data_IF_910252103845
#
_entry.id   IF_910252103845
#
_cell.length_a   1.000
_cell.length_b   1.000
_cell.length_c   1.000
_cell.angle_alpha   90.00
_cell.angle_beta   90.00
_cell.angle_gamma   90.00
#
_symmetry.space_group_name_H-M   'P 1'
#
loop_
_entity.id
_entity.type
_entity.pdbx_description
1 polymer ?
#
# COMPACT_ATOMS: atom_id res chain seq x y z
N UNK A 1 -21.52 19.80 9.93
CA UNK A 1 -21.74 20.02 8.89
C UNK A 1 -23.61 18.98 8.19
N UNK A 2 -24.48 19.65 8.65
CA UNK A 2 -25.93 18.42 8.42
C UNK A 2 -25.61 18.63 6.63
N UNK A 3 -26.13 17.64 6.09
CA UNK A 3 -26.30 17.61 4.77
C UNK A 3 -27.32 19.00 4.08
N UNK A 4 -28.01 19.73 4.92
CA UNK A 4 -28.55 20.88 4.69
C UNK A 4 -27.85 22.22 4.63
N UNK A 5 -26.81 22.33 5.51
CA UNK A 5 -25.96 22.87 5.99
C UNK A 5 -24.68 22.94 4.60
N UNK A 6 -24.49 21.92 4.57
CA UNK A 6 -23.72 21.74 3.39
C UNK A 6 -23.90 22.23 2.08
N UNK A 7 -25.32 22.45 1.57
CA UNK A 7 -25.69 22.77 0.33
C UNK A 7 -25.98 23.97 0.37
N UNK A 8 -25.67 24.81 1.74
CA UNK A 8 -25.17 26.52 1.62
C UNK A 8 -24.14 27.43 0.70
N UNK A 9 -24.17 27.85 0.39
CA UNK A 9 -23.44 28.46 -1.22
C UNK A 9 -22.01 28.71 -0.31
N UNK A 10 -22.08 29.56 0.88
CA UNK A 10 -20.97 29.87 2.01
C UNK A 10 -20.51 28.54 2.15
N UNK A 11 -20.73 27.10 2.37
CA UNK A 11 -20.10 26.22 2.42
C UNK A 11 -19.32 25.70 1.14
N UNK A 12 -19.83 26.13 0.48
CA UNK A 12 -19.01 25.62 -0.53
C UNK A 12 -17.77 25.06 -0.69
N UNK A 13 -16.64 26.05 -0.57
CA UNK A 13 -15.16 26.18 -0.70
C UNK A 13 -15.14 25.11 0.34
N UNK A 14 -15.68 24.65 1.80
CA UNK A 14 -15.23 24.36 2.87
C UNK A 14 -15.45 22.89 2.26
N UNK A 15 -16.58 22.66 1.71
CA UNK A 15 -17.21 21.11 1.35
C UNK A 15 -16.03 20.68 0.14
N UNK A 16 -15.79 21.49 -0.98
CA UNK A 16 -14.67 21.29 -2.05
C UNK A 16 -13.28 21.00 -1.40
N UNK A 17 -12.78 21.63 -0.39
CA UNK A 17 -11.90 21.45 0.11
C UNK A 17 -12.01 19.80 1.00
N UNK A 18 -12.79 19.63 1.79
CA UNK A 18 -12.91 18.07 2.13
C UNK A 18 -13.50 17.18 1.65
N UNK A 19 -13.70 17.37 0.38
CA UNK A 19 -13.96 15.98 -0.45
C UNK A 19 -12.71 16.04 -1.22
N UNK A 20 -11.73 16.97 -1.65
CA UNK A 20 -10.69 17.05 -2.71
C UNK A 20 -9.30 17.61 -2.34
N UNK A 21 -9.53 17.11 -1.05
CA UNK A 21 -8.12 17.48 -0.36
C UNK A 21 -6.95 16.31 -0.76
N UNK A 22 -6.02 17.25 -1.16
CA UNK A 22 -4.60 16.12 -0.80
C UNK A 22 -4.62 15.21 -0.44
N UNK A 23 -4.71 13.86 -0.63
CA UNK A 23 -4.38 12.76 0.92
C UNK A 23 -3.03 13.09 1.04
N UNK A 24 -2.78 12.78 2.24
CA UNK A 24 -1.57 13.06 2.92
C UNK A 24 -0.82 11.46 2.07
N UNK A 25 0.27 11.65 1.65
CA UNK A 25 1.07 10.01 1.01
C UNK A 25 1.73 9.47 2.17
N UNK A 26 1.27 8.62 3.06
CA UNK A 26 1.96 7.60 3.79
C UNK A 26 3.76 7.76 3.27
N UNK A 27 4.66 7.74 4.43
CA UNK A 27 5.57 6.91 4.57
C UNK A 27 6.14 5.35 4.02
N UNK A 28 7.10 5.52 3.34
CA UNK A 28 7.24 4.12 3.18
C UNK A 28 7.54 3.30 3.72
N UNK A 29 7.23 1.80 4.10
CA UNK A 29 7.55 1.35 5.51
C UNK A 29 8.62 0.78 5.39
N UNK A 30 9.26 0.43 4.01
CA UNK A 30 10.45 -0.40 4.03
C UNK A 30 11.58 0.37 3.12
N UNK A 31 12.93 0.10 3.12
CA UNK A 31 14.04 0.78 2.11
C UNK A 31 14.06 -0.20 1.29
N UNK A 32 15.04 0.69 0.30
CA UNK A 32 15.78 -0.09 -0.96
C UNK A 32 16.72 -1.16 -0.65
N UNK A 33 17.19 -2.37 -0.35
CA UNK A 33 17.99 -3.04 0.45
C UNK A 33 17.70 -4.20 1.09
N UNK A 34 16.40 -3.91 2.05
CA UNK A 34 15.63 -4.67 2.90
C UNK A 34 15.40 -5.99 2.09
N UNK A 35 15.88 -7.01 3.11
CA UNK A 35 15.65 -8.70 2.89
C UNK A 35 13.66 -8.75 3.47
N UNK A 36 13.10 -9.06 2.52
CA UNK A 36 11.85 -9.62 2.69
C UNK A 36 10.93 -11.20 2.41
N UNK A 37 9.94 -11.40 2.92
CA UNK A 37 9.47 -12.02 2.69
C UNK A 37 7.80 -11.79 1.88
N UNK A 38 6.85 -12.52 0.59
CA UNK A 38 5.75 -12.61 0.43
C UNK A 38 4.93 -13.07 0.94
N UNK A 39 3.72 -12.41 1.17
CA UNK A 39 2.64 -13.23 2.23
C UNK A 39 1.93 -14.05 1.10
N UNK A 40 1.54 -15.47 1.92
CA UNK A 40 0.94 -16.40 0.38
C UNK A 40 -0.52 -16.32 1.10
N UNK A 41 -1.35 -16.14 -0.28
CA UNK A 41 -2.77 -16.14 -0.53
C UNK A 41 -3.53 -17.35 0.69
N UNK A 42 -4.19 -16.34 1.32
CA UNK A 42 -4.82 -17.57 2.18
C UNK A 42 -6.44 -17.80 1.81
N UNK A 43 -6.67 -19.27 1.70
CA UNK A 43 -7.57 -19.67 1.53
C UNK A 43 -9.05 -19.39 2.69
N UNK A 44 -10.16 -19.45 1.93
CA UNK A 44 -11.31 -19.54 3.16
C UNK A 44 -10.68 -20.26 3.81
N UNK A 45 -10.38 -21.51 4.74
CA UNK A 45 -10.15 -22.46 5.58
C UNK A 45 -8.52 -22.45 5.40
N UNK A 46 -7.52 -22.14 6.20
CA UNK A 46 -6.51 -22.39 6.64
C UNK A 46 -6.24 -23.40 7.57
N UNK A 47 -5.38 -24.25 7.52
CA UNK A 47 -4.74 -25.04 9.17
C UNK A 47 -3.94 -23.98 9.68
N UNK A 48 -3.82 -24.55 10.92
CA UNK A 48 -2.65 -23.32 11.78
C UNK A 48 -1.29 -24.32 11.30
N UNK A 49 -1.08 -25.19 10.75
CA UNK A 49 0.40 -25.79 10.68
C UNK A 49 0.86 -25.06 8.96
N UNK A 50 -0.16 -24.73 8.29
CA UNK A 50 0.17 -24.00 7.06
C UNK A 50 1.14 -22.76 7.22
N UNK A 51 2.19 -22.06 6.16
CA UNK A 51 3.00 -20.96 6.27
C UNK A 51 2.41 -20.29 5.90
N UNK A 52 2.60 -18.63 6.21
CA UNK A 52 1.82 -17.52 6.56
C UNK A 52 2.30 -16.93 5.12
N UNK A 53 4.06 -17.06 5.05
CA UNK A 53 5.16 -16.67 4.06
C UNK A 53 5.94 -17.53 2.88
N UNK A 54 6.17 -16.93 1.93
CA UNK A 54 6.86 -17.89 0.43
C UNK A 54 8.41 -18.03 1.61
N UNK A 55 8.85 -19.47 0.97
CA UNK A 55 10.35 -19.82 1.28
C UNK A 55 11.59 -18.78 1.05
N UNK A 56 11.31 -18.03 -0.47
CA UNK A 56 12.19 -17.49 -0.82
C UNK A 56 12.35 -15.87 -0.26
N UNK A 57 13.23 -15.38 -0.28
CA UNK A 57 13.63 -14.08 0.55
C UNK A 57 13.76 -13.21 -1.03
N UNK A 58 13.34 -11.69 -0.93
CA UNK A 58 13.45 -10.69 -1.73
C UNK A 58 13.48 -9.87 -1.18
N UNK A 59 14.48 -8.75 -2.17
CA UNK A 59 15.38 -7.56 -1.90
C UNK A 59 14.72 -6.32 -2.23
N UNK A 60 14.50 -5.32 -1.91
CA UNK A 60 13.94 -4.40 -2.69
C UNK A 60 15.29 -3.36 -3.35
N UNK A 61 14.13 -3.51 -4.43
CA UNK A 61 15.31 -2.72 -6.12
C UNK A 61 14.80 -1.78 -5.57
N UNK A 62 13.64 -1.07 -5.61
CA UNK A 62 13.25 -0.02 -5.93
C UNK A 62 11.55 0.47 -5.11
N UNK A 63 11.28 1.97 -4.50
CA UNK A 63 10.19 2.07 -4.02
C UNK A 63 9.50 3.53 -5.10
N UNK A 64 8.32 3.11 -5.25
CA UNK A 64 7.34 3.77 -6.26
C UNK A 64 6.42 3.90 -5.12
N UNK A 65 6.24 6.11 -5.51
CA UNK A 65 5.48 7.07 -4.97
C UNK A 65 3.89 6.66 -5.35
N UNK A 66 3.74 5.51 -5.74
CA UNK A 66 2.45 5.23 -5.69
C UNK A 66 1.01 5.48 -5.02
N UNK A 67 -0.42 5.40 -4.96
CA UNK A 67 -1.25 5.35 -3.54
C UNK A 67 -1.91 4.28 -4.20
N UNK A 68 -1.29 3.46 -3.07
CA UNK A 68 -0.47 3.19 -2.21
C UNK A 68 0.57 2.99 -3.02
N UNK A 69 1.48 3.26 -1.73
CA UNK A 69 3.40 3.07 -1.91
C UNK A 69 3.32 1.62 -2.59
N UNK A 70 3.91 1.64 -3.90
CA UNK A 70 4.52 0.26 -3.69
C UNK A 70 5.12 -0.16 -4.13
N UNK A 71 6.29 -1.16 -4.19
CA UNK A 71 7.86 -1.58 -4.07
C UNK A 71 8.13 -2.56 -5.51
N UNK A 72 9.59 -2.64 -6.04
CA UNK A 72 9.71 -3.39 -6.87
C UNK A 72 10.54 -4.06 -6.03
N UNK A 73 10.67 -5.49 -6.36
CA UNK A 73 11.60 -6.76 -5.46
C UNK A 73 12.31 -7.29 -6.41
N UNK A 74 13.61 -8.04 -6.37
CA UNK A 74 14.11 -8.86 -7.00
C UNK A 74 14.89 -10.06 -5.78
N UNK A 75 15.16 -11.19 -6.99
CA UNK A 75 15.52 -12.58 -6.13
C UNK A 75 17.27 -12.16 -5.50
N UNK A 76 17.53 -13.07 -4.46
CA UNK A 76 18.33 -13.32 -4.52
C UNK A 76 19.67 -13.37 -5.19
N UNK A 77 19.42 -14.01 -6.63
CA UNK A 77 19.85 -14.00 -7.71
C UNK A 77 19.86 -12.75 -8.27
N UNK A 78 19.35 -11.53 -8.38
CA UNK A 78 19.64 -10.26 -8.99
C UNK A 78 18.19 -10.70 -9.99
N UNK A 79 17.50 -11.65 -10.52
CA UNK A 79 16.19 -11.86 -11.16
C UNK A 79 15.53 -10.86 -10.59
N UNK A 80 14.67 -10.07 -11.76
CA UNK A 80 13.68 -9.08 -11.42
C UNK A 80 11.98 -10.12 -11.13
N UNK A 81 11.67 -9.80 -10.12
CA UNK A 81 10.23 -10.64 -9.84
C UNK A 81 8.95 -9.74 -10.43
N UNK A 82 8.84 -10.00 -11.13
CA UNK A 82 7.06 -9.66 -11.55
C UNK A 82 5.75 -10.57 -10.73
N UNK A 83 5.40 -9.83 -9.84
CA UNK A 83 4.22 -9.96 -9.03
C UNK A 83 3.08 -9.75 -9.31
#
# INVERSE_FOLDING_TARGET
MTPVEASLKENSDKVYHNLYKEKVKDKPKFQVGDKIRISIHKSTFRRGYQATFTKEIFVISEILKTDPITYKIKDLYDEDVKV
#
